data_IF_405009372707
#
_entry.id   IF_405009372707
#
_cell.length_a   1.000
_cell.length_b   1.000
_cell.length_c   1.000
_cell.angle_alpha   90.00
_cell.angle_beta   90.00
_cell.angle_gamma   90.00
#
_symmetry.space_group_name_H-M   'P 1'
#
loop_
_entity.id
_entity.type
_entity.pdbx_description
1 polymer ?
#
# COMPACT_ATOMS: atom_id res chain seq x y z
N UNK A 1 -7.04 3.25 30.10
CA UNK A 1 -6.80 2.82 28.39
C UNK A 1 -5.75 4.48 28.25
N UNK A 2 -4.24 4.97 28.46
CA UNK A 2 -4.04 5.81 28.33
C UNK A 2 -4.30 6.33 26.68
N UNK A 3 -4.41 7.98 26.62
CA UNK A 3 -4.53 8.41 25.18
C UNK A 3 -3.41 8.06 24.19
N UNK A 4 -2.02 7.84 24.84
CA UNK A 4 -0.60 7.50 24.01
C UNK A 4 -0.81 6.24 23.27
N UNK A 5 -1.82 5.42 23.91
CA UNK A 5 -1.56 3.99 22.90
C UNK A 5 -1.81 3.92 21.80
N UNK A 6 -2.82 4.85 21.08
CA UNK A 6 -3.19 5.16 19.73
C UNK A 6 -2.13 5.90 19.16
N UNK A 7 -1.38 6.78 19.58
CA UNK A 7 -0.80 7.81 18.73
C UNK A 7 0.47 7.19 17.93
N UNK A 8 1.13 6.25 18.58
CA UNK A 8 1.97 5.51 17.70
C UNK A 8 1.49 4.61 16.61
N UNK A 9 0.74 3.85 16.98
CA UNK A 9 0.08 3.07 15.16
C UNK A 9 -0.54 4.28 14.19
N UNK A 10 -1.23 5.04 14.35
CA UNK A 10 -1.62 5.96 13.98
C UNK A 10 -0.55 7.04 13.13
N UNK A 11 0.36 7.23 14.21
CA UNK A 11 1.34 8.07 12.97
C UNK A 11 2.35 6.81 11.89
N UNK A 12 2.59 6.07 12.50
CA UNK A 12 2.78 4.30 11.65
C UNK A 12 2.05 4.03 10.31
N UNK A 13 0.53 3.80 10.45
CA UNK A 13 -0.34 3.92 9.37
C UNK A 13 -0.48 5.13 8.65
N UNK A 14 -0.12 6.34 8.85
CA UNK A 14 -0.38 7.85 8.12
C UNK A 14 1.06 7.90 7.26
N UNK A 15 2.54 7.47 8.30
CA UNK A 15 4.08 7.43 6.96
C UNK A 15 3.94 6.44 6.46
N UNK A 16 2.90 5.04 6.56
CA UNK A 16 3.04 4.25 5.34
C UNK A 16 2.21 4.37 4.40
N UNK A 17 0.93 4.86 4.65
CA UNK A 17 0.24 5.36 3.89
C UNK A 17 0.80 6.48 2.88
N UNK A 18 1.39 8.11 3.22
CA UNK A 18 2.14 8.53 2.52
C UNK A 18 3.03 7.93 1.94
N UNK A 19 3.91 6.86 2.36
CA UNK A 19 5.30 6.17 1.88
C UNK A 19 4.28 5.74 -0.03
N UNK A 20 3.45 4.94 0.41
CA UNK A 20 2.80 4.30 -0.54
C UNK A 20 2.62 5.15 -1.64
N UNK A 21 1.79 6.24 -1.05
CA UNK A 21 1.62 7.49 -2.06
C UNK A 21 2.60 7.87 -2.80
N UNK A 22 3.73 8.36 -2.46
CA UNK A 22 4.74 8.91 -3.01
C UNK A 22 5.51 8.00 -4.07
N UNK A 23 5.62 6.36 -3.54
CA UNK A 23 6.28 5.34 -4.68
C UNK A 23 5.58 5.32 -5.22
N UNK A 24 4.15 5.01 -5.58
CA UNK A 24 3.00 4.43 -6.21
C UNK A 24 2.70 6.16 -7.00
N UNK A 25 3.09 6.98 -6.87
CA UNK A 25 3.07 8.37 -8.36
C UNK A 25 4.55 8.09 -8.83
N UNK A 26 4.99 8.02 -7.84
CA UNK A 26 6.79 7.88 -8.81
C UNK A 26 6.80 6.83 -9.55
N UNK A 27 6.24 5.55 -9.38
CA UNK A 27 6.10 4.62 -10.71
C UNK A 27 5.06 4.58 -11.29
N UNK A 28 3.66 5.60 -11.50
CA UNK A 28 2.87 5.51 -12.18
C UNK A 28 3.30 6.58 -13.29
N UNK A 29 4.21 7.71 -12.75
CA UNK A 29 5.04 8.52 -13.14
C UNK A 29 5.85 8.04 -14.25
N UNK A 30 6.43 6.85 -14.02
CA UNK A 30 7.79 6.64 -14.70
C UNK A 30 7.08 5.51 -16.11
N UNK A 31 6.55 4.71 -15.25
CA UNK A 31 5.52 3.29 -16.05
C UNK A 31 4.49 3.93 -17.07
N UNK A 32 3.99 5.28 -16.78
CA UNK A 32 2.63 4.92 -17.59
C UNK A 32 2.82 6.57 -18.07
N UNK A 33 3.10 6.34 -19.52
CA UNK A 33 2.81 7.70 -20.57
C UNK A 33 1.72 8.80 -20.04
N UNK A 34 1.55 9.86 -19.52
CA UNK A 34 0.78 10.75 -18.82
C UNK A 34 0.53 11.69 -17.88
N UNK A 35 -0.25 12.55 -17.35
CA UNK A 35 -0.54 13.33 -16.17
C UNK A 35 -0.12 12.95 -15.08
N UNK A 36 0.14 12.22 -14.36
CA UNK A 36 -0.04 11.21 -13.20
C UNK A 36 -0.79 12.53 -12.33
N UNK A 37 -1.73 12.14 -11.38
CA UNK A 37 -1.83 13.02 -10.38
C UNK A 37 -1.63 12.28 -8.79
N UNK A 38 -1.04 12.91 -7.88
CA UNK A 38 -0.69 12.72 -6.41
C UNK A 38 -1.96 11.99 -5.98
N UNK A 39 -3.20 12.81 -5.95
CA UNK A 39 -4.46 12.76 -5.76
C UNK A 39 -4.84 10.98 -6.31
N UNK A 40 -4.42 10.51 -7.39
CA UNK A 40 -4.39 9.43 -7.87
C UNK A 40 -3.92 8.17 -7.05
N UNK A 41 -2.65 8.59 -6.77
CA UNK A 41 -1.69 7.82 -6.20
C UNK A 41 -2.18 7.27 -4.83
N UNK A 42 -2.49 8.36 -4.15
CA UNK A 42 -3.19 8.67 -2.70
C UNK A 42 -4.44 7.66 -2.61
N UNK A 43 -5.61 7.60 -3.84
CA UNK A 43 -6.34 6.93 -3.50
C UNK A 43 -6.20 5.17 -4.12
N UNK A 44 -5.42 5.46 -4.82
CA UNK A 44 -4.62 3.62 -5.00
C UNK A 44 -4.38 3.32 -3.57
N UNK A 45 -3.50 4.08 -2.84
CA UNK A 45 -2.25 3.92 -1.19
C UNK A 45 -3.74 3.56 -0.67
N UNK A 46 -4.43 4.60 -0.55
CA UNK A 46 -5.81 4.58 0.53
C UNK A 46 -7.05 3.07 0.31
N UNK A 47 -7.18 3.39 -0.88
CA UNK A 47 -8.31 1.81 -0.93
C UNK A 47 -7.38 0.79 -1.18
N UNK A 48 -6.03 0.83 -1.86
CA UNK A 48 -5.65 -0.51 -1.67
C UNK A 48 -5.33 -0.96 -0.18
N UNK A 49 -4.58 -0.27 0.48
CA UNK A 49 -4.11 -0.81 1.76
C UNK A 49 -5.31 -1.35 2.57
N UNK A 50 -6.56 -1.12 2.42
CA UNK A 50 -7.52 -0.75 3.15
C UNK A 50 -8.42 -1.89 3.25
N UNK A 51 -8.49 -2.34 1.82
CA UNK A 51 -8.77 -3.53 0.73
C UNK A 51 -7.58 -4.85 1.42
N UNK A 52 -6.74 -4.63 0.74
CA UNK A 52 -5.44 -5.42 2.09
C UNK A 52 -5.61 -5.80 3.47
N UNK A 53 -5.65 -4.75 4.04
CA UNK A 53 -6.10 -5.04 5.65
C UNK A 53 -7.47 -5.74 5.92
N UNK A 54 -8.04 -5.52 4.91
CA UNK A 54 -9.85 -6.11 5.26
C UNK A 54 -9.61 -7.64 4.71
N UNK A 55 -8.90 -8.06 3.59
CA UNK A 55 -8.84 -8.99 3.10
C UNK A 55 -7.56 -10.11 4.00
N UNK A 56 -6.73 -9.66 4.58
CA UNK A 56 -5.60 -10.60 5.38
C UNK A 56 -6.27 -10.46 6.88
N UNK A 57 -7.21 -9.73 7.37
CA UNK A 57 -8.62 -10.17 8.13
C UNK A 57 -9.21 -10.98 8.29
N UNK A 58 -9.89 -11.26 7.24
CA UNK A 58 -11.14 -12.37 6.67
C UNK A 58 -10.78 -13.50 6.51
N UNK A 59 -9.70 -13.48 5.31
CA UNK A 59 -9.29 -14.82 4.59
C UNK A 59 -8.42 -15.96 5.08
N UNK A 60 -8.89 -16.90 5.41
CA UNK A 60 -7.53 -17.68 6.00
C UNK A 60 -7.43 -19.06 4.77
N UNK A 61 -6.46 -19.66 4.68
CA UNK A 61 -5.22 -18.81 5.02
C UNK A 61 -4.54 -17.94 4.54
N UNK A 62 -3.85 -16.98 5.64
CA UNK A 62 -2.99 -15.82 5.13
C UNK A 62 -2.53 -15.32 4.16
N UNK A 63 -1.87 -16.17 3.32
CA UNK A 63 -0.98 -16.52 1.97
C UNK A 63 -2.10 -16.55 0.76
N UNK A 64 -3.81 -17.16 0.89
CA UNK A 64 -4.53 -16.54 -0.33
C UNK A 64 -4.64 -15.47 -0.01
N UNK A 65 -4.95 -15.08 1.21
CA UNK A 65 -5.28 -13.24 1.47
C UNK A 65 -4.92 -12.46 0.74
N UNK A 66 -3.24 -12.85 1.39
CA UNK A 66 -2.17 -11.57 0.26
C UNK A 66 -2.21 -11.86 -1.19
N UNK A 67 -2.20 -13.18 -1.49
CA UNK A 67 -2.69 -13.11 -3.15
C UNK A 67 -3.63 -12.50 -3.75
N UNK A 68 -4.60 -12.41 -3.24
CA UNK A 68 -6.21 -11.75 -3.18
C UNK A 68 -5.91 -10.16 -3.01
N UNK A 69 -5.22 -9.92 -1.76
CA UNK A 69 -5.28 -8.33 -1.58
C UNK A 69 -4.28 -7.74 -3.00
N UNK A 70 -3.04 -8.65 -3.37
CA UNK A 70 -2.27 -8.03 -4.48
C UNK A 70 -3.39 -8.07 -5.46
N UNK A 71 -4.23 -8.60 -5.91
CA UNK A 71 -5.13 -8.64 -6.83
C UNK A 71 -6.12 -7.69 -7.31
N UNK A 72 -6.28 -7.19 -5.52
CA UNK A 72 -7.38 -6.09 -5.82
C UNK A 72 -6.61 -5.08 -5.96
N UNK A 73 -5.96 -4.60 -4.86
CA UNK A 73 -4.32 -3.70 -5.73
C UNK A 73 -4.10 -3.18 -7.06
N UNK A 74 -3.68 -4.50 -7.23
CA UNK A 74 -3.38 -4.41 -9.11
C UNK A 74 -4.90 -3.83 -9.96
N UNK A 75 -6.36 -4.51 -9.47
CA UNK A 75 -7.34 -4.17 -10.23
C UNK A 75 -7.74 -2.47 -9.89
N UNK A 76 -7.50 -2.20 -8.85
CA UNK A 76 -7.70 -0.68 -8.39
C UNK A 76 -6.66 0.24 -8.81
N UNK A 77 -5.32 -0.04 -9.34
CA UNK A 77 -4.13 0.69 -10.01
C UNK A 77 -4.72 0.58 -11.47
N UNK A 78 -5.05 -0.59 -11.73
CA UNK A 78 -5.48 -0.59 -13.07
C UNK A 78 -6.82 0.20 -13.90
N UNK A 79 -7.57 0.30 -12.83
CA UNK A 79 -8.73 1.16 -12.94
C UNK A 79 -8.47 2.56 -12.80
N UNK A 80 -7.65 2.91 -11.90
CA UNK A 80 -7.50 4.69 -11.51
C UNK A 80 -6.31 5.08 -12.52
N UNK A 81 -5.25 4.21 -13.04
CA UNK A 81 -4.66 4.89 -13.95
C UNK A 81 -4.59 4.27 -15.48
N UNK A 82 -6.20 3.56 -15.97
CA UNK A 82 -6.08 3.44 -17.20
C UNK A 82 -5.02 2.22 -17.93
N UNK A 83 -4.39 1.56 -17.23
CA UNK A 83 -2.94 0.86 -17.84
C UNK A 83 -3.59 -0.63 -17.71
N UNK A 84 -2.67 -1.14 -18.37
CA UNK A 84 -2.60 -2.61 -18.39
C UNK A 84 -2.20 -3.49 -17.17
N UNK A 85 -2.99 -4.60 -17.11
CA UNK A 85 -2.65 -5.38 -15.73
C UNK A 85 -1.46 -5.71 -15.25
N UNK A 86 -0.40 -5.75 -16.31
CA UNK A 86 0.81 -5.79 -16.34
C UNK A 86 2.17 -4.78 -15.77
N UNK A 87 1.80 -3.23 -16.15
CA UNK A 87 2.18 -2.21 -15.41
C UNK A 87 1.59 -2.24 -13.93
N UNK A 88 0.07 -2.05 -13.80
CA UNK A 88 -0.92 -2.53 -12.19
C UNK A 88 0.62 -3.11 -11.31
N UNK A 89 0.56 -4.80 -11.86
CA UNK A 89 1.25 -5.80 -11.19
C UNK A 89 2.84 -4.87 -10.56
N UNK A 90 3.40 -4.23 -11.83
CA UNK A 90 4.53 -3.73 -11.40
C UNK A 90 4.26 -2.82 -10.53
N UNK A 91 3.54 -2.19 -10.27
CA UNK A 91 3.11 -0.51 -9.29
C UNK A 91 3.17 -1.14 -7.91
N UNK A 92 2.13 -2.33 -7.66
CA UNK A 92 1.51 -2.92 -7.19
C UNK A 92 2.12 -3.81 -5.47
N UNK A 93 3.50 -4.24 -6.97
CA UNK A 93 4.25 -4.97 -6.41
C UNK A 93 5.40 -4.04 -5.75
N UNK A 94 5.67 -3.18 -6.49
CA UNK A 94 6.91 -1.98 -5.59
C UNK A 94 5.76 -1.51 -4.55
N UNK A 95 4.77 -1.23 -4.70
CA UNK A 95 4.06 -0.63 -3.26
C UNK A 95 4.05 -2.00 -1.75
N UNK A 96 4.02 -3.40 -2.78
CA UNK A 96 3.79 -4.07 -1.47
C UNK A 96 5.15 -4.40 -1.09
N UNK A 97 5.98 -4.53 -1.31
CA UNK A 97 7.75 -4.33 -1.04
C UNK A 97 7.92 -3.71 -0.08
N UNK A 98 7.88 -2.14 -0.58
CA UNK A 98 7.61 -0.99 0.48
C UNK A 98 7.23 -0.87 1.65
N UNK A 99 5.80 -1.80 1.55
CA UNK A 99 5.09 -1.57 2.88
C UNK A 99 5.36 -2.22 4.00
N UNK A 100 6.03 -3.52 3.53
CA UNK A 100 6.57 -4.89 3.71
C UNK A 100 8.09 -4.47 4.62
N UNK A 101 9.14 -3.82 3.83
CA UNK A 101 9.69 -2.66 4.39
C UNK A 101 9.92 -1.87 5.12
N UNK A 102 9.12 -0.70 5.61
CA UNK A 102 8.77 0.25 6.32
C UNK A 102 7.89 -0.63 7.36
N UNK A 103 6.97 -1.55 7.32
CA UNK A 103 6.87 -2.42 8.52
C UNK A 103 7.83 -2.98 9.50
N UNK A 104 8.90 -3.58 8.50
CA UNK A 104 10.30 -4.42 8.90
C UNK A 104 10.93 -3.20 9.82
N UNK A 105 11.04 -1.89 9.03
CA UNK A 105 11.65 -0.95 9.90
C UNK A 105 11.15 -0.42 10.87
N UNK A 106 9.40 -0.45 11.33
CA UNK A 106 9.47 -0.09 12.12
C UNK A 106 9.17 -1.06 13.57
N UNK A 107 9.15 -2.31 12.85
CA UNK A 107 9.31 -3.58 13.72
C UNK A 107 10.75 -3.54 15.05
N UNK A 108 12.09 -2.96 13.58
CA UNK A 108 12.92 -2.95 14.16
C UNK A 108 13.21 -1.57 15.64
N UNK A 109 12.77 -0.68 14.54
CA UNK A 109 13.52 0.54 15.94
C UNK A 109 12.26 -0.32 17.23
N UNK A 110 10.99 -0.78 17.56
CA UNK A 110 10.45 -0.74 17.99
C UNK A 110 11.15 -1.93 19.33
N UNK A 111 11.37 -2.68 18.60
CA UNK A 111 12.99 -3.56 19.35
C UNK A 111 14.02 -3.04 20.08
N UNK A 112 14.48 -1.72 19.23
CA UNK A 112 15.58 -1.19 20.43
C UNK A 112 15.17 0.13 21.19
N UNK A 113 13.83 0.33 21.33
CA UNK A 113 13.53 1.17 22.12
C UNK A 113 13.08 0.68 23.31
#
# INVERSE_FOLDING_TARGET
MEAGQWIIPLIAALVTLLVNTLFIHFAASTLVKGRQRFRQALLVALLGSAAAGLLLGLIHPVWIGAVIAIAVWCAITAALYRTGLAKALLIGVVAGLISWGVAWVFELISQTA
#
